data_IF_820512166788
#
_entry.id   IF_820512166788
#
_cell.length_a   1.000
_cell.length_b   1.000
_cell.length_c   1.000
_cell.angle_alpha   90.00
_cell.angle_beta   90.00
_cell.angle_gamma   90.00
#
_symmetry.space_group_name_H-M   'P 1'
#
loop_
_entity.id
_entity.type
_entity.pdbx_description
1 polymer ?
#
# COMPACT_ATOMS: atom_id res chain seq x y z
N UNK A 1 0.90 35.13 -9.01
CA UNK A 1 0.00 34.39 -9.58
C UNK A 1 0.19 33.74 -8.00
N UNK A 2 -1.38 33.55 -7.89
CA UNK A 2 -1.49 32.45 -6.59
C UNK A 2 -1.54 31.13 -6.99
N UNK A 3 -1.20 30.05 -5.73
CA UNK A 3 -0.75 29.10 -6.71
C UNK A 3 -1.95 27.63 -6.97
N UNK A 4 -3.12 28.61 -6.18
CA UNK A 4 -4.57 27.42 -6.39
C UNK A 4 -5.38 28.63 -7.58
N UNK A 5 -4.83 28.71 -8.44
CA UNK A 5 -5.83 29.57 -9.11
C UNK A 5 -5.93 29.21 -10.28
N UNK A 6 -7.23 29.54 -10.98
CA UNK A 6 -7.77 29.08 -12.34
C UNK A 6 -6.84 30.17 -13.55
N UNK A 7 -6.52 29.64 -14.58
CA UNK A 7 -5.68 30.56 -15.51
C UNK A 7 -5.92 30.53 -17.13
N UNK A 8 -6.57 31.61 -17.47
CA UNK A 8 -6.59 31.27 -19.10
C UNK A 8 -4.97 31.81 -19.93
N UNK A 9 -4.77 31.36 -20.25
CA UNK A 9 -3.12 31.40 -20.93
C UNK A 9 -3.41 31.89 -22.55
N UNK A 10 -3.23 33.05 -23.12
CA UNK A 10 -3.22 33.32 -24.30
C UNK A 10 -1.70 33.14 -25.33
N UNK A 11 -1.36 32.88 -26.48
CA UNK A 11 -0.38 33.21 -27.03
C UNK A 11 0.68 32.28 -26.33
N UNK A 12 0.12 31.17 -25.91
CA UNK A 12 0.75 29.93 -25.31
C UNK A 12 1.72 29.13 -26.50
N UNK A 13 2.84 28.80 -26.24
CA UNK A 13 3.60 28.11 -27.62
C UNK A 13 3.20 26.72 -27.01
N UNK A 14 2.65 26.07 -27.67
CA UNK A 14 2.40 24.62 -27.32
C UNK A 14 3.04 23.18 -27.87
N UNK A 15 3.97 22.79 -27.14
CA UNK A 15 4.55 21.28 -27.79
C UNK A 15 4.78 20.30 -26.94
N UNK A 16 5.46 19.94 -26.50
CA UNK A 16 5.65 18.74 -25.33
C UNK A 16 5.43 19.55 -23.98
N UNK A 17 5.13 20.49 -23.65
CA UNK A 17 4.75 21.34 -22.81
C UNK A 17 3.96 22.38 -23.08
N UNK A 18 3.61 23.28 -22.41
CA UNK A 18 2.89 24.68 -22.52
C UNK A 18 3.53 25.54 -22.36
N UNK A 19 4.52 25.89 -23.00
CA UNK A 19 5.36 27.24 -22.83
C UNK A 19 5.04 28.98 -22.79
N UNK A 20 4.89 29.39 -21.43
CA UNK A 20 4.41 30.66 -21.02
C UNK A 20 5.63 31.68 -21.40
N UNK A 21 5.74 32.45 -22.12
CA UNK A 21 6.79 33.44 -22.59
C UNK A 21 6.18 34.87 -21.97
N UNK A 22 7.07 36.19 -22.12
CA UNK A 22 6.73 37.54 -21.93
C UNK A 22 5.93 38.00 -22.73
N UNK A 23 5.37 37.33 -24.22
CA UNK A 23 4.60 37.51 -25.43
C UNK A 23 2.94 36.61 -24.84
N UNK A 24 3.03 36.03 -23.83
CA UNK A 24 1.67 35.13 -23.67
C UNK A 24 0.99 36.08 -22.26
N UNK A 25 -0.05 35.81 -22.84
CA UNK A 25 -1.36 36.64 -21.63
C UNK A 25 -1.52 35.49 -20.54
N UNK A 26 -1.31 35.83 -19.48
CA UNK A 26 -2.04 34.87 -18.66
C UNK A 26 -2.72 35.89 -17.60
N UNK A 27 -4.11 35.11 -17.74
CA UNK A 27 -5.63 36.01 -16.65
C UNK A 27 -5.99 35.14 -15.58
N UNK A 28 -6.21 35.24 -14.44
CA UNK A 28 -7.21 34.52 -13.64
C UNK A 28 -8.50 34.52 -14.42
N UNK A 29 -9.17 33.17 -14.00
CA UNK A 29 -10.31 32.80 -14.50
C UNK A 29 -10.90 32.54 -13.23
N UNK A 30 -12.27 32.13 -13.69
CA UNK A 30 -13.84 31.57 -12.50
C UNK A 30 -12.87 30.08 -12.35
N UNK A 31 -13.53 29.56 -11.19
CA UNK A 31 -13.25 27.90 -11.08
C UNK A 31 -14.14 27.65 -12.13
N UNK A 32 -13.74 26.49 -12.90
CA UNK A 32 -14.30 25.56 -13.61
C UNK A 32 -14.29 23.71 -13.15
N UNK A 33 -15.06 23.28 -13.07
CA UNK A 33 -15.47 22.01 -13.28
C UNK A 33 -14.17 21.07 -13.78
N UNK A 34 -13.10 21.03 -13.16
CA UNK A 34 -12.40 19.30 -13.72
C UNK A 34 -12.29 17.99 -13.02
N UNK A 35 -12.09 17.08 -13.96
CA UNK A 35 -11.81 15.31 -13.39
C UNK A 35 -11.01 15.89 -12.35
N UNK A 36 -10.83 16.04 -11.01
CA UNK A 36 -9.78 15.57 -9.98
C UNK A 36 -9.05 14.39 -9.81
N UNK A 37 -9.41 13.25 -10.14
CA UNK A 37 -8.78 12.20 -10.78
C UNK A 37 -7.96 11.96 -12.02
N UNK A 38 -7.84 12.83 -12.70
CA UNK A 38 -7.06 13.01 -13.95
C UNK A 38 -5.84 14.17 -13.12
N UNK A 39 -5.98 14.69 -12.43
CA UNK A 39 -5.06 15.47 -11.91
C UNK A 39 -3.89 14.59 -10.76
N UNK A 40 -5.07 13.82 -9.87
CA UNK A 40 -4.55 12.66 -9.20
C UNK A 40 -3.36 11.80 -9.79
N UNK A 41 -4.25 11.52 -10.86
CA UNK A 41 -3.24 10.35 -11.95
C UNK A 41 -2.24 11.04 -12.18
N UNK A 42 -1.91 12.07 -12.66
CA UNK A 42 -1.22 13.49 -13.14
C UNK A 42 -0.10 13.38 -12.49
N UNK A 43 -0.42 13.51 -11.39
CA UNK A 43 1.05 13.63 -10.22
C UNK A 43 1.21 12.51 -9.18
N UNK A 44 0.36 11.18 -9.19
CA UNK A 44 0.88 10.17 -8.79
C UNK A 44 0.71 9.04 -10.02
N UNK A 45 1.64 9.10 -11.02
CA UNK A 45 1.40 7.77 -11.79
C UNK A 45 1.66 6.49 -11.52
N UNK A 46 0.70 5.72 -11.60
CA UNK A 46 0.79 4.28 -11.33
C UNK A 46 2.64 3.55 -11.44
N UNK A 47 2.30 2.75 -10.04
CA UNK A 47 3.72 2.23 -10.25
C UNK A 47 4.29 0.97 -10.92
N UNK A 48 4.52 0.69 -11.78
CA UNK A 48 5.19 -0.17 -13.06
C UNK A 48 6.25 -0.72 -12.48
N UNK A 49 6.67 -2.16 -13.28
CA UNK A 49 8.21 -2.58 -13.09
C UNK A 49 8.89 -2.44 -14.27
N UNK A 50 9.86 -2.64 -14.29
CA UNK A 50 11.01 -2.19 -15.41
C UNK A 50 10.04 -3.36 -16.31
N UNK A 51 9.80 -4.17 -16.66
CA UNK A 51 9.55 -5.35 -17.65
C UNK A 51 8.25 -4.28 -18.41
N UNK A 52 7.38 -3.81 -17.51
CA UNK A 52 5.76 -3.11 -17.94
C UNK A 52 6.33 -1.78 -18.36
N UNK A 53 7.54 -0.99 -17.78
CA UNK A 53 8.14 0.29 -18.40
C UNK A 53 8.53 -0.01 -19.96
N UNK A 54 9.68 -1.11 -20.27
CA UNK A 54 10.14 -1.18 -21.27
C UNK A 54 9.00 -1.57 -22.36
N UNK A 55 7.87 -1.81 -22.39
CA UNK A 55 7.02 -2.29 -23.26
C UNK A 55 5.65 -1.20 -23.43
N UNK A 56 6.01 0.16 -22.61
CA UNK A 56 4.96 1.07 -22.40
C UNK A 56 5.08 2.16 -23.85
N UNK A 57 4.72 2.53 -24.72
CA UNK A 57 4.77 3.58 -25.41
C UNK A 57 5.05 4.87 -24.84
N UNK A 58 5.95 5.39 -26.07
CA UNK A 58 6.46 7.01 -25.90
C UNK A 58 5.20 7.83 -25.17
N UNK A 59 5.95 8.70 -24.43
CA UNK A 59 5.42 10.14 -23.73
C UNK A 59 4.70 9.39 -22.53
N UNK A 60 4.05 8.23 -22.29
CA UNK A 60 3.46 7.92 -21.43
C UNK A 60 3.84 7.94 -20.84
N UNK A 61 3.56 8.40 -18.97
CA UNK A 61 3.65 8.86 -17.50
C UNK A 61 3.97 7.58 -16.86
N UNK A 62 4.59 7.58 -15.97
CA UNK A 62 4.60 6.36 -15.22
C UNK A 62 5.45 6.45 -14.11
N UNK A 63 4.78 5.79 -12.66
CA UNK A 63 6.08 5.40 -11.71
C UNK A 63 6.65 4.70 -11.98
N UNK A 64 7.97 4.03 -11.65
CA UNK A 64 9.30 2.97 -11.60
C UNK A 64 9.60 2.38 -10.77
N UNK A 65 9.38 1.05 -10.47
CA UNK A 65 9.97 0.31 -9.11
C UNK A 65 11.12 -0.54 -9.38
N UNK A 66 12.19 -0.76 -8.90
CA UNK A 66 12.74 -1.92 -9.52
C UNK A 66 14.32 -1.33 -8.46
N UNK A 67 15.60 -2.41 -8.72
CA UNK A 67 16.58 -2.13 -7.87
C UNK A 67 17.20 -0.95 -8.22
N UNK A 68 18.35 -0.50 -8.10
CA UNK A 68 19.24 0.67 -7.99
C UNK A 68 20.46 -0.05 -8.45
N UNK A 69 21.08 -0.15 -9.87
CA UNK A 69 22.55 -0.24 -9.65
C UNK A 69 23.50 0.39 -9.95
N UNK A 70 23.37 1.59 -10.21
CA UNK A 70 24.32 2.64 -10.38
C UNK A 70 23.83 4.25 -11.12
N UNK A 71 24.66 5.37 -11.12
CA UNK A 71 24.77 6.14 -11.80
C UNK A 71 26.04 6.34 -12.77
N UNK A 72 25.51 7.03 -13.74
CA UNK A 72 26.47 7.61 -14.84
C UNK A 72 26.44 8.81 -14.98
N UNK A 73 27.58 9.69 -14.32
CA UNK A 73 27.62 11.05 -14.50
C UNK A 73 28.52 11.63 -16.03
N UNK A 74 27.33 12.32 -16.81
CA UNK A 74 28.93 13.27 -17.69
C UNK A 74 29.02 14.65 -16.95
N UNK A 75 30.14 14.98 -16.75
CA UNK A 75 30.39 16.38 -16.05
C UNK A 75 30.45 17.13 -17.10
N UNK A 76 30.25 17.33 -18.37
CA UNK A 76 30.04 18.37 -19.42
C UNK A 76 28.63 18.28 -19.44
N UNK A 77 27.96 17.66 -18.96
CA UNK A 77 26.27 17.91 -18.75
C UNK A 77 25.92 17.56 -17.49
N UNK A 78 24.66 18.90 -17.14
CA UNK A 78 23.99 18.86 -16.25
C UNK A 78 22.87 17.54 -16.29
N UNK A 79 22.77 16.48 -16.33
CA UNK A 79 22.48 14.92 -16.56
C UNK A 79 23.03 14.18 -16.01
N UNK A 80 21.77 13.27 -15.08
CA UNK A 80 22.73 11.97 -14.64
C UNK A 80 21.91 11.20 -15.14
N UNK A 81 22.69 9.48 -15.09
CA UNK A 81 21.41 8.50 -15.80
C UNK A 81 21.51 7.26 -15.00
N UNK A 82 20.69 6.75 -14.16
CA UNK A 82 20.37 6.37 -13.55
C UNK A 82 19.93 5.13 -14.12
N UNK A 83 20.62 3.26 -13.66
CA UNK A 83 20.66 2.24 -14.09
C UNK A 83 19.45 1.38 -13.33
N UNK A 84 17.95 1.50 -13.51
CA UNK A 84 16.98 0.21 -12.52
C UNK A 84 17.08 -0.82 -13.37
N UNK A 85 16.98 -2.25 -12.50
CA UNK A 85 16.66 -3.69 -12.79
C UNK A 85 15.91 -4.06 -12.40
N UNK A 86 15.11 -4.94 -12.68
CA UNK A 86 13.83 -5.71 -12.38
C UNK A 86 13.50 -6.96 -13.42
N UNK A 87 13.69 -7.99 -13.34
CA UNK A 87 13.33 -9.38 -13.80
C UNK A 87 14.14 -9.42 -15.08
N UNK A 88 15.47 -9.46 -14.65
CA UNK A 88 16.75 -9.51 -15.72
C UNK A 88 16.18 -8.63 -16.85
N UNK A 89 16.00 -7.26 -16.59
CA UNK A 89 15.97 -6.07 -17.62
C UNK A 89 16.12 -4.74 -16.84
N UNK A 90 17.02 -4.27 -17.59
CA UNK A 90 17.45 -2.68 -17.31
C UNK A 90 17.09 -1.33 -17.59
N UNK A 91 16.31 -0.97 -17.36
CA UNK A 91 15.91 0.78 -17.89
C UNK A 91 16.35 1.80 -17.79
N UNK A 92 17.37 2.56 -18.39
CA UNK A 92 18.01 4.01 -17.64
C UNK A 92 16.91 5.22 -17.63
N UNK A 93 17.16 5.29 -17.01
CA UNK A 93 16.46 7.20 -16.04
C UNK A 93 17.20 7.83 -15.89
N UNK A 94 17.41 8.85 -16.90
CA UNK A 94 17.84 10.45 -17.24
C UNK A 94 17.28 11.25 -15.99
N UNK A 95 18.27 12.00 -15.08
CA UNK A 95 17.45 12.86 -14.89
C UNK A 95 18.29 14.34 -15.14
N UNK A 96 17.41 15.05 -15.40
CA UNK A 96 17.61 16.87 -15.70
C UNK A 96 18.07 17.71 -15.19
N UNK A 97 18.60 19.22 -15.23
CA UNK A 97 18.29 20.24 -14.26
C UNK A 97 18.42 19.90 -12.99
N UNK A 98 17.99 20.50 -12.28
CA UNK A 98 17.51 20.75 -11.05
C UNK A 98 17.08 18.66 -10.13
N UNK A 99 16.88 17.76 -11.47
CA UNK A 99 16.64 16.69 -10.57
C UNK A 99 18.47 15.51 -10.54
N UNK A 100 19.08 16.22 -11.28
CA UNK A 100 20.25 15.70 -10.81
C UNK A 100 20.92 16.05 -9.13
N UNK A 101 20.44 16.80 -8.97
CA UNK A 101 20.94 17.06 -7.27
C UNK A 101 19.94 16.80 -6.39
N UNK A 102 19.28 15.39 -6.84
CA UNK A 102 18.75 14.23 -5.47
C UNK A 102 19.39 13.53 -5.33
N UNK A 103 19.31 13.37 -3.44
CA UNK A 103 19.72 12.26 -3.14
C UNK A 103 20.31 10.87 -4.04
N UNK A 104 21.00 10.28 -4.20
CA UNK A 104 21.23 8.96 -4.83
C UNK A 104 21.07 7.88 -3.56
N UNK A 105 20.39 6.95 -4.04
CA UNK A 105 20.45 5.78 -3.61
C UNK A 105 21.53 5.09 -3.43
N UNK A 106 21.93 4.30 -2.51
CA UNK A 106 22.92 3.09 -2.68
C UNK A 106 23.09 1.55 -3.39
N UNK A 107 23.86 1.90 -4.26
CA UNK A 107 23.99 0.56 -4.74
C UNK A 107 23.22 -0.92 -4.40
N UNK A 108 22.60 -1.05 -4.57
CA UNK A 108 21.59 -2.53 -4.71
C UNK A 108 20.36 -2.21 -3.74
N UNK A 109 19.92 -0.97 -3.47
CA UNK A 109 18.83 -0.31 -3.10
C UNK A 109 17.03 -0.71 -3.71
N UNK A 110 16.20 -1.47 -3.09
CA UNK A 110 14.76 -1.41 -3.87
C UNK A 110 14.44 0.35 -4.09
N UNK A 111 14.07 0.72 -5.05
CA UNK A 111 13.79 2.40 -5.43
C UNK A 111 12.78 2.22 -5.85
N UNK A 112 11.46 2.94 -5.32
CA UNK A 112 10.61 3.53 -6.62
C UNK A 112 10.43 5.18 -6.98
N UNK A 113 11.07 5.33 -7.92
CA UNK A 113 11.37 6.44 -9.34
C UNK A 113 10.04 7.04 -9.59
N UNK A 114 9.04 8.32 -9.18
CA UNK A 114 8.01 8.63 -9.12
C UNK A 114 8.35 9.73 -10.53
N UNK A 115 6.75 9.94 -11.37
CA UNK A 115 6.93 10.64 -12.33
C UNK A 115 7.47 11.43 -13.73
N UNK A 116 8.01 9.85 -14.45
CA UNK A 116 8.73 9.58 -14.86
C UNK A 116 7.86 10.12 -16.80
N UNK A 117 8.59 9.95 -17.61
CA UNK A 117 7.91 10.04 -18.76
C UNK A 117 8.98 9.21 -19.63
N UNK A 118 8.48 8.01 -20.19
CA UNK A 118 8.78 6.78 -21.56
C UNK A 118 9.32 7.75 -22.90
N UNK A 119 10.47 7.22 -22.97
CA UNK A 119 11.59 7.80 -24.67
C UNK A 119 12.01 6.89 -24.84
N UNK A 120 12.24 7.76 -26.30
CA UNK A 120 13.18 5.76 -26.96
C UNK A 120 14.39 6.87 -27.48
N UNK A 121 15.31 6.37 -27.38
CA UNK A 121 16.75 7.28 -28.17
C UNK A 121 17.40 6.18 -28.72
N UNK A 122 17.44 6.27 -29.82
CA UNK A 122 18.47 5.02 -30.68
C UNK A 122 17.80 3.83 -30.72
N UNK A 123 16.39 3.42 -30.56
CA UNK A 123 16.07 2.27 -30.86
C UNK A 123 15.89 1.83 -29.15
N UNK A 124 16.21 2.49 -28.05
CA UNK A 124 16.28 1.73 -26.66
C UNK A 124 15.36 2.36 -26.07
N UNK A 125 14.06 1.98 -25.29
CA UNK A 125 13.04 2.50 -24.41
C UNK A 125 14.25 2.97 -23.15
N UNK A 126 13.80 4.09 -22.67
CA UNK A 126 14.24 4.75 -21.47
C UNK A 126 13.30 5.60 -21.00
N UNK A 127 13.73 6.13 -20.06
CA UNK A 127 12.86 7.21 -19.13
C UNK A 127 13.44 8.81 -18.45
N UNK A 128 12.38 9.96 -19.06
CA UNK A 128 13.49 10.97 -18.61
C UNK A 128 12.38 11.55 -17.24
N UNK A 129 13.19 11.82 -16.31
CA UNK A 129 12.53 12.73 -15.36
C UNK A 129 11.81 14.17 -15.84
N UNK A 130 10.48 14.06 -15.09
CA UNK A 130 10.05 15.41 -14.73
C UNK A 130 10.16 16.35 -14.13
N UNK A 131 8.94 17.10 -14.03
CA UNK A 131 8.78 17.95 -13.30
C UNK A 131 8.96 17.84 -11.41
N UNK A 132 7.65 17.01 -11.79
CA UNK A 132 7.41 16.03 -10.51
C UNK A 132 8.30 15.03 -9.95
N UNK A 133 9.29 14.76 -10.65
CA UNK A 133 10.17 13.58 -10.22
C UNK A 133 10.88 13.46 -8.88
N UNK A 134 10.77 12.53 -8.28
CA UNK A 134 11.53 11.96 -6.93
C UNK A 134 11.94 10.54 -6.63
N UNK A 135 12.48 10.54 -5.88
CA UNK A 135 13.00 8.79 -5.95
C UNK A 135 12.20 8.99 -4.33
N UNK A 136 12.17 7.86 -4.00
CA UNK A 136 12.04 6.95 -2.89
C UNK A 136 12.98 5.51 -2.43
N UNK A 137 13.17 5.51 -1.42
CA UNK A 137 14.21 4.12 -1.42
C UNK A 137 13.29 3.47 -0.31
N UNK A 138 12.97 1.83 -1.15
CA UNK A 138 12.04 1.12 -0.20
C UNK A 138 13.08 0.61 0.71
N UNK A 139 12.80 0.84 2.52
CA UNK A 139 13.75 0.24 2.85
C UNK A 139 13.32 -0.81 3.44
N UNK A 140 13.95 -2.06 3.52
CA UNK A 140 12.96 -3.10 3.06
C UNK A 140 12.21 -3.37 4.95
N UNK A 141 12.39 -2.31 6.32
CA UNK A 141 12.20 -2.86 7.03
C UNK A 141 11.04 -2.01 7.39
N UNK A 142 10.17 -1.13 6.41
CA UNK A 142 9.00 -0.21 6.74
C UNK A 142 8.10 -0.04 5.66
N UNK A 143 7.04 -0.62 6.17
CA UNK A 143 5.45 -0.72 6.00
C UNK A 143 4.96 -2.11 5.85
N UNK A 144 4.97 -2.98 6.57
CA UNK A 144 4.17 -4.10 6.93
C UNK A 144 3.37 -4.06 8.06
N UNK A 145 2.93 -2.78 8.71
CA UNK A 145 2.19 -2.99 9.59
C UNK A 145 1.13 -3.56 9.18
N UNK A 146 0.46 -4.52 9.11
CA UNK A 146 0.01 -4.84 8.97
C UNK A 146 -1.98 -5.16 9.53
N UNK A 147 -2.96 -4.96 9.46
CA UNK A 147 -4.07 -5.19 10.50
C UNK A 147 -4.85 -6.46 10.13
N UNK A 148 -4.63 -7.31 11.02
CA UNK A 148 -5.80 -8.28 10.63
C UNK A 148 -6.38 -9.09 11.76
N UNK A 149 -7.74 -9.37 11.49
CA UNK A 149 -8.85 -10.02 11.93
C UNK A 149 -9.05 -11.50 11.33
N UNK A 150 -9.25 -12.61 12.91
CA UNK A 150 -9.64 -13.92 12.51
C UNK A 150 -9.74 -14.63 13.91
N UNK A 151 -9.86 -16.11 13.50
CA UNK A 151 -10.46 -17.05 14.47
C UNK A 151 -8.83 -17.20 14.91
N UNK A 152 -8.30 -17.30 15.91
CA UNK A 152 -7.34 -17.86 16.48
C UNK A 152 -7.80 -19.39 16.16
N UNK A 153 -6.87 -20.13 15.86
CA UNK A 153 -6.71 -21.65 15.28
C UNK A 153 -5.77 -22.54 16.34
N UNK A 154 -5.08 -21.73 16.89
CA UNK A 154 -3.69 -22.57 17.48
C UNK A 154 -3.53 -21.39 18.12
N UNK A 155 -2.51 -21.95 19.21
CA UNK A 155 -1.26 -20.98 20.16
C UNK A 155 -0.56 -21.85 20.48
N UNK A 156 0.64 -21.57 20.59
CA UNK A 156 1.80 -22.22 21.24
C UNK A 156 2.32 -21.45 22.33
N UNK A 157 2.45 -22.31 23.55
CA UNK A 157 2.70 -21.14 25.02
C UNK A 157 4.46 -21.59 25.31
N UNK A 158 5.56 -21.17 24.51
CA UNK A 158 6.75 -21.34 25.32
C UNK A 158 7.77 -20.32 25.64
N UNK A 159 8.64 -20.88 26.63
CA UNK A 159 8.76 -19.43 27.08
C UNK A 159 10.01 -18.72 26.55
N UNK A 160 10.22 -19.32 25.65
CA UNK A 160 11.33 -18.07 24.20
C UNK A 160 10.46 -18.16 23.21
N UNK A 161 9.74 -18.64 22.93
CA UNK A 161 9.35 -18.86 21.56
C UNK A 161 7.81 -18.90 21.53
N UNK A 162 7.02 -18.13 21.87
CA UNK A 162 5.19 -17.87 21.70
C UNK A 162 4.80 -18.01 19.99
N UNK A 163 3.47 -18.58 19.86
CA UNK A 163 3.34 -18.12 18.35
C UNK A 163 2.13 -18.36 18.31
N UNK A 164 1.29 -17.97 17.77
CA UNK A 164 -0.47 -18.08 17.67
C UNK A 164 -0.67 -18.56 16.18
N UNK A 165 -1.62 -19.32 15.96
CA UNK A 165 -2.22 -19.11 14.59
C UNK A 165 -3.30 -18.98 13.87
N UNK A 166 -3.61 -17.49 13.01
CA UNK A 166 -4.36 -16.45 12.76
C UNK A 166 -4.96 -16.89 11.33
N UNK A 167 -6.37 -17.58 10.86
CA UNK A 167 -6.92 -17.25 9.82
C UNK A 167 -5.40 -17.96 8.67
N UNK A 168 -4.91 -19.46 9.11
CA UNK A 168 -3.66 -19.87 8.71
C UNK A 168 -2.72 -19.97 8.49
N UNK A 169 -2.18 -18.18 9.35
CA UNK A 169 -0.96 -17.90 8.99
C UNK A 169 -0.75 -17.75 10.80
N UNK A 170 0.75 -18.65 10.88
CA UNK A 170 1.53 -18.50 11.90
C UNK A 170 2.20 -17.41 12.46
N UNK A 171 2.13 -16.47 13.39
CA UNK A 171 2.79 -15.56 13.91
C UNK A 171 3.79 -15.20 15.52
N UNK A 172 4.77 -15.38 15.03
CA UNK A 172 5.24 -14.67 16.33
C UNK A 172 4.75 -13.75 17.42
N UNK A 173 4.57 -14.04 19.05
CA UNK A 173 3.61 -13.09 19.68
C UNK A 173 4.42 -12.95 21.58
N UNK A 174 4.37 -12.22 21.87
CA UNK A 174 4.84 -12.34 23.37
C UNK A 174 3.78 -13.15 24.48
N UNK A 175 4.47 -13.67 24.89
CA UNK A 175 3.76 -14.31 26.30
C UNK A 175 2.94 -13.57 27.09
N UNK A 176 3.22 -12.16 27.73
CA UNK A 176 2.48 -11.11 27.90
C UNK A 176 1.23 -10.76 26.51
N UNK A 177 1.29 -10.76 25.57
CA UNK A 177 0.14 -10.88 24.52
C UNK A 177 -0.62 -11.61 24.65
N UNK A 178 -0.04 -13.06 24.40
CA UNK A 178 -1.05 -14.47 24.59
C UNK A 178 -2.03 -14.47 26.05
N UNK A 179 -1.33 -13.76 27.55
CA UNK A 179 -1.52 -13.57 28.62
C UNK A 179 -2.86 -12.92 28.37
N UNK A 180 -3.48 -12.03 27.87
CA UNK A 180 -4.05 -11.09 27.64
C UNK A 180 -5.44 -12.00 27.08
N UNK A 181 -5.18 -12.91 26.20
CA UNK A 181 -6.57 -13.23 25.67
C UNK A 181 -6.65 -14.41 26.69
N UNK A 182 -5.37 -15.75 27.16
CA UNK A 182 -6.00 -16.53 27.51
C UNK A 182 -5.05 -16.81 29.02
N UNK A 183 -5.62 -16.23 29.62
CA UNK A 183 -5.24 -15.93 31.21
C UNK A 183 -4.84 -17.01 31.93
N UNK A 184 -5.27 -18.70 31.32
CA UNK A 184 -4.83 -19.85 31.90
C UNK A 184 -3.69 -20.66 31.34
N UNK A 185 -2.94 -19.91 30.32
CA UNK A 185 -1.83 -20.30 29.42
C UNK A 185 -2.85 -22.02 28.61
N UNK A 186 -3.90 -21.74 28.61
CA UNK A 186 -4.82 -22.83 27.70
C UNK A 186 -5.36 -22.23 26.95
N UNK A 187 -5.46 -22.89 25.69
CA UNK A 187 -5.84 -22.62 24.36
C UNK A 187 -7.45 -22.55 24.81
N UNK A 188 -8.22 -21.66 23.89
CA UNK A 188 -9.46 -21.55 24.14
C UNK A 188 -10.29 -21.70 22.64
N UNK A 189 -11.05 -22.23 22.22
CA UNK A 189 -11.82 -22.66 20.77
C UNK A 189 -12.58 -21.54 20.87
N UNK A 190 -13.17 -21.04 19.32
CA UNK A 190 -13.76 -19.70 19.23
C UNK A 190 -13.42 -18.12 19.28
N UNK A 191 -12.25 -17.92 19.31
CA UNK A 191 -11.55 -16.83 19.88
C UNK A 191 -11.24 -16.20 18.61
N UNK A 192 -12.14 -14.95 18.89
CA UNK A 192 -11.45 -13.68 17.30
C UNK A 192 -10.97 -12.97 18.14
N UNK A 193 -9.69 -12.16 17.65
CA UNK A 193 -8.80 -11.23 18.00
C UNK A 193 -8.57 -10.65 16.62
N UNK A 194 -8.19 -9.22 16.67
CA UNK A 194 -7.92 -8.22 15.98
C UNK A 194 -6.23 -7.82 16.30
N UNK A 195 -5.50 -8.15 15.28
CA UNK A 195 -3.55 -7.91 15.74
C UNK A 195 -3.17 -6.72 14.65
N UNK A 196 -2.83 -6.05 15.19
CA UNK A 196 -1.56 -5.42 14.69
C UNK A 196 -0.35 -5.98 14.69
N UNK A 197 0.35 -6.47 13.25
CA UNK A 197 1.51 -7.52 13.16
C UNK A 197 2.57 -6.01 12.51
N UNK A 198 3.90 -6.60 12.77
CA UNK A 198 5.09 -5.78 12.28
C UNK A 198 5.41 -7.20 11.95
N UNK A 199 5.63 -6.87 10.68
CA UNK A 199 6.12 -8.01 9.13
C UNK A 199 5.55 -9.73 10.05
N UNK A 200 6.04 -10.52 10.90
CA UNK A 200 5.90 -11.79 11.42
C UNK A 200 5.43 -11.92 12.62
N UNK A 201 5.47 -10.96 13.31
CA UNK A 201 5.87 -10.48 15.10
C UNK A 201 4.15 -9.69 15.22
N UNK A 202 3.83 -10.19 16.11
CA UNK A 202 2.07 -9.45 16.75
C UNK A 202 2.63 -8.04 17.63
N UNK A 203 2.52 -6.99 17.43
CA UNK A 203 2.79 -5.69 18.38
C UNK A 203 1.89 -5.58 19.33
N UNK A 204 0.33 -5.91 18.26
CA UNK A 204 -0.93 -5.57 19.87
C UNK A 204 -1.94 -6.56 19.25
N UNK A 205 -2.38 -6.93 20.32
CA UNK A 205 -3.44 -7.93 20.22
C UNK A 205 -4.87 -7.52 21.10
N UNK A 206 -6.00 -7.66 20.40
CA UNK A 206 -7.35 -7.09 21.05
C UNK A 206 -8.26 -8.32 20.75
N UNK A 207 -8.88 -8.92 21.96
CA UNK A 207 -10.12 -9.92 22.25
C UNK A 207 -10.66 -9.18 21.25
N UNK A 208 -11.76 -9.74 20.04
CA UNK A 208 -13.09 -9.12 19.92
C UNK A 208 -14.48 -9.62 20.42
N UNK A 209 -13.97 -11.15 20.29
CA UNK A 209 -15.16 -12.23 20.85
C UNK A 209 -15.08 -13.34 21.28
N UNK A 210 -15.49 -14.28 22.01
CA UNK A 210 -15.79 -15.34 22.77
C UNK A 210 -16.22 -16.16 22.97
N UNK A 211 -17.32 -16.80 21.66
CA UNK A 211 -18.29 -17.40 21.36
C UNK A 211 -18.07 -18.62 22.58
N UNK A 212 -18.70 -18.58 23.72
CA UNK A 212 -19.08 -19.78 24.68
C UNK A 212 -19.92 -20.58 24.11
N UNK A 213 -19.27 -21.72 23.48
CA UNK A 213 -20.22 -23.00 23.07
C UNK A 213 -20.89 -23.87 24.71
N UNK A 214 -21.82 -23.01 24.71
CA UNK A 214 -22.79 -23.95 25.03
C UNK A 214 -22.99 -25.19 24.32
N UNK A 215 -22.28 -27.03 25.03
CA UNK A 215 -22.47 -27.84 24.68
C UNK A 215 -23.84 -27.97 24.67
N UNK A 216 -24.79 -28.20 23.31
CA UNK A 216 -25.19 -28.97 23.01
C UNK A 216 -25.21 -30.20 23.53
N UNK A 217 -25.33 -31.08 24.94
CA UNK A 217 -25.62 -32.39 25.05
C UNK A 217 -27.13 -33.19 24.26
N UNK A 218 -26.44 -33.44 23.20
CA UNK A 218 -27.58 -34.41 22.53
C UNK A 218 -27.45 -35.43 23.32
N UNK A 219 -28.99 -35.51 24.05
CA UNK A 219 -29.47 -36.60 25.08
C UNK A 219 -30.48 -37.63 23.56
N UNK A 220 -29.28 -38.38 23.05
CA UNK A 220 -30.00 -39.72 22.36
C UNK A 220 -30.45 -40.62 23.50
N UNK A 221 -31.37 -41.10 23.27
CA UNK A 221 -32.34 -42.08 24.12
C UNK A 221 -33.36 -42.24 25.34
N UNK A 222 -34.67 -41.53 25.85
CA UNK A 222 -35.53 -42.45 25.81
C UNK A 222 -37.27 -41.97 25.59
N UNK A 223 -37.89 -42.47 23.96
CA UNK A 223 -38.81 -42.89 24.51
C UNK A 223 -40.36 -41.95 25.36
N UNK A 224 -41.39 -41.44 24.48
CA UNK A 224 -42.34 -41.52 24.92
C UNK A 224 -43.59 -40.38 24.92
N UNK A 225 -44.86 -40.34 24.51
CA UNK A 225 -45.90 -39.65 24.69
C UNK A 225 -46.17 -38.41 23.48
N UNK A 226 -46.58 -37.63 23.29
CA UNK A 226 -48.03 -37.23 22.61
C UNK A 226 -47.66 -35.74 23.35
N UNK A 227 -47.90 -34.58 22.80
CA UNK A 227 -49.32 -33.92 21.38
C UNK A 227 -49.38 -33.02 21.28
N UNK A 228 -49.51 -32.56 20.18
CA UNK A 228 -49.98 -30.59 19.83
C UNK A 228 -49.31 -29.77 19.72
N UNK A 229 -49.33 -28.67 18.42
CA UNK A 229 -49.41 -27.29 18.59
C UNK A 229 -48.65 -27.31 17.47
N UNK A 230 -48.59 -26.58 16.29
CA UNK A 230 -48.56 -25.63 15.57
C UNK A 230 -47.38 -24.45 15.98
N UNK A 231 -46.51 -24.21 14.81
CA UNK A 231 -46.06 -22.93 14.44
C UNK A 231 -45.56 -21.47 14.90
N UNK A 232 -44.33 -21.18 14.38
CA UNK A 232 -43.83 -19.95 14.24
C UNK A 232 -44.19 -18.65 15.27
N UNK A 233 -43.29 -17.63 15.66
CA UNK A 233 -42.36 -17.07 14.53
C UNK A 233 -41.39 -16.17 15.40
N UNK A 234 -40.14 -15.72 14.66
CA UNK A 234 -39.38 -14.81 14.79
C UNK A 234 -39.05 -13.66 15.11
N UNK A 235 -38.08 -13.20 15.80
CA UNK A 235 -37.08 -11.42 15.92
C UNK A 235 -38.26 -10.11 16.90
N UNK A 236 -36.97 -9.86 17.30
CA UNK A 236 -36.13 -8.47 17.40
C UNK A 236 -35.13 -8.64 18.77
N UNK A 237 -33.79 -8.66 17.89
CA UNK A 237 -32.72 -7.82 19.54
C UNK A 237 -32.35 -6.38 18.85
N UNK A 238 -32.50 -5.79 20.03
CA UNK A 238 -31.99 -4.40 19.77
C UNK A 238 -30.50 -4.58 20.44
N UNK A 239 -29.40 -3.67 20.22
CA UNK A 239 -28.07 -3.86 20.54
C UNK A 239 -27.92 -3.05 22.31
N UNK A 240 -27.64 -3.29 23.58
CA UNK A 240 -27.23 -2.62 24.31
C UNK A 240 -25.88 -2.03 24.47
N UNK A 241 -25.75 -0.66 24.61
CA UNK A 241 -23.96 -0.25 24.15
C UNK A 241 -23.89 -0.39 25.95
N UNK A 242 -22.33 -1.18 25.90
CA UNK A 242 -21.36 -0.92 27.41
C UNK A 242 -20.63 -0.24 27.11
N UNK A 243 -20.49 0.91 27.96
CA UNK A 243 -18.95 1.59 28.73
C UNK A 243 -18.12 1.13 29.40
N UNK A 244 -16.71 1.93 28.87
CA UNK A 244 -15.53 1.37 29.66
C UNK A 244 -15.49 1.79 30.66
N UNK A 245 -14.95 1.53 32.13
CA UNK A 245 -14.07 2.68 33.10
C UNK A 245 -12.54 1.92 32.72
#
# INVERSE_FOLDING_TARGET
MKPDGFYTITNAKIGSAINVSQYSKVMESKPFDYDKKVEKDFLNPKVTTVAEALTSPSKRRLSLSGRFEGVYENENAKRRILNITGNNATIAVKLWGAKTELKMPEKKDNVTIHGLEISEFRGKIEANSTSTTRITVEDEEEDQSAIMEGEVEAACFEESDSSIVIDGKCLAIDNFLLGQIFKEVRYVENVFVKVRQEAKRVEEIILICLLKLQKRTCKADSKIEQENGTENDCQRNNPIKLTVF
#
